data_IF_927195230339
#
_entry.id   IF_927195230339
#
_cell.length_a   1.000
_cell.length_b   1.000
_cell.length_c   1.000
_cell.angle_alpha   90.00
_cell.angle_beta   90.00
_cell.angle_gamma   90.00
#
_symmetry.space_group_name_H-M   'P 1'
#
loop_
_entity.id
_entity.type
_entity.pdbx_description
1 polymer ?
#
# COMPACT_ATOMS: atom_id res chain seq x y z
N UNK A 1 -20.07 17.55 23.43
CA UNK A 1 -19.09 17.36 21.85
C UNK A 1 -18.06 16.34 23.14
N UNK A 2 -17.76 14.98 22.48
CA UNK A 2 -16.58 14.28 23.13
C UNK A 2 -15.41 14.60 22.31
N UNK A 3 -14.48 14.84 23.00
CA UNK A 3 -13.39 15.31 22.19
C UNK A 3 -12.68 14.12 21.43
N UNK A 4 -12.83 14.57 20.10
CA UNK A 4 -11.83 13.91 19.29
C UNK A 4 -10.55 13.73 19.81
N UNK A 5 -9.93 12.64 20.43
CA UNK A 5 -8.81 12.69 21.10
C UNK A 5 -8.13 12.12 19.78
N UNK A 6 -7.29 12.64 18.99
CA UNK A 6 -6.07 12.35 18.47
C UNK A 6 -5.02 11.43 19.35
N UNK A 7 -4.76 10.10 19.02
CA UNK A 7 -3.96 9.41 19.21
C UNK A 7 -2.45 9.29 18.58
N UNK A 8 -1.33 9.74 19.59
CA UNK A 8 -0.18 9.11 18.72
C UNK A 8 -0.02 7.76 18.26
N UNK A 9 0.42 7.36 17.29
CA UNK A 9 0.26 6.15 16.95
C UNK A 9 2.10 5.74 16.78
N UNK A 10 2.91 4.82 17.57
CA UNK A 10 4.25 4.68 17.76
C UNK A 10 4.49 3.33 17.17
N UNK A 11 5.15 3.47 15.52
CA UNK A 11 5.79 2.19 14.84
C UNK A 11 6.43 1.69 15.34
N UNK A 12 6.54 0.57 15.33
CA UNK A 12 8.24 -0.56 15.93
C UNK A 12 9.11 0.11 14.65
N UNK A 13 10.35 -0.19 15.86
CA UNK A 13 12.11 -0.16 14.80
C UNK A 13 11.76 -1.11 13.83
N UNK A 14 12.16 -0.68 12.90
CA UNK A 14 12.90 -1.23 11.77
C UNK A 14 14.41 -1.99 12.10
N UNK A 15 14.48 -3.01 12.07
CA UNK A 15 15.52 -3.92 12.81
C UNK A 15 16.24 -4.54 11.41
N UNK A 16 15.70 -4.82 10.36
CA UNK A 16 15.99 -5.20 8.87
C UNK A 16 16.15 -4.44 8.39
N UNK A 17 17.21 -3.68 7.58
CA UNK A 17 16.91 -2.65 6.51
C UNK A 17 17.04 -3.53 4.93
N UNK A 18 17.50 -4.63 4.92
CA UNK A 18 16.82 -5.27 3.52
C UNK A 18 15.31 -5.57 3.37
N UNK A 19 14.69 -6.04 4.42
CA UNK A 19 13.17 -5.72 4.25
C UNK A 19 13.07 -4.60 4.38
N UNK A 20 13.25 -3.78 5.00
CA UNK A 20 12.48 -2.23 4.90
C UNK A 20 12.54 -1.81 3.11
N UNK A 21 13.99 -1.71 2.92
CA UNK A 21 14.47 -1.56 1.61
C UNK A 21 13.56 -2.51 0.44
N UNK A 22 13.45 -3.18 0.81
CA UNK A 22 12.79 -4.31 -0.03
C UNK A 22 11.44 -4.13 -0.61
N UNK A 23 10.74 -3.53 1.03
CA UNK A 23 9.30 -3.55 0.66
C UNK A 23 9.40 -2.03 -0.25
N UNK A 24 9.95 -1.31 0.36
CA UNK A 24 9.74 0.25 -0.54
C UNK A 24 9.96 -0.35 -1.97
N UNK A 25 10.93 -0.67 -2.61
CA UNK A 25 10.95 -1.16 -3.72
C UNK A 25 10.09 -1.92 -4.89
N UNK A 26 9.69 -2.71 -3.77
CA UNK A 26 8.87 -4.06 -4.19
C UNK A 26 7.51 -3.09 -4.22
N UNK A 27 7.13 -2.66 -3.50
CA UNK A 27 5.76 -1.81 -3.88
C UNK A 27 5.86 -1.06 -5.32
N UNK A 28 6.76 -0.19 -5.28
CA UNK A 28 6.66 0.41 -6.52
C UNK A 28 6.63 -0.22 -8.15
N UNK A 29 7.06 -1.70 -8.16
CA UNK A 29 7.47 -2.43 -9.36
C UNK A 29 6.35 -3.43 -9.08
N UNK A 30 5.41 -3.65 -7.99
CA UNK A 30 4.35 -4.03 -8.03
C UNK A 30 3.17 -2.93 -8.95
N UNK A 31 3.10 -1.63 -8.39
CA UNK A 31 2.59 -1.11 -8.90
C UNK A 31 2.69 -0.82 -10.35
N UNK A 32 3.93 -0.85 -10.90
CA UNK A 32 4.12 -0.42 -12.20
C UNK A 32 3.86 -1.93 -13.18
N UNK A 33 3.49 -3.05 -12.31
CA UNK A 33 2.73 -4.26 -13.18
C UNK A 33 1.62 -4.10 -13.10
N UNK A 34 0.53 -4.10 -11.44
CA UNK A 34 -0.73 -4.54 -11.52
C UNK A 34 -1.36 -3.48 -11.29
N UNK A 35 -0.95 -1.96 -11.30
CA UNK A 35 -2.22 -0.96 -11.41
C UNK A 35 -2.18 -0.84 -13.36
N UNK A 36 -3.54 -0.87 -13.60
CA UNK A 36 -4.59 -0.49 -14.91
C UNK A 36 -4.27 0.92 -15.44
N UNK A 37 -4.87 1.56 -14.58
CA UNK A 37 -5.39 3.26 -14.86
C UNK A 37 -3.54 4.00 -14.95
N UNK A 38 -2.70 3.10 -14.53
CA UNK A 38 -1.41 4.97 -14.29
C UNK A 38 -1.08 4.65 -16.13
N UNK A 39 -0.62 5.62 -16.74
CA UNK A 39 -0.29 5.36 -18.24
C UNK A 39 1.02 5.07 -18.76
N UNK A 40 1.79 4.34 -17.76
CA UNK A 40 2.35 3.51 -18.30
C UNK A 40 3.15 2.14 -17.76
N UNK A 41 3.09 1.41 -17.53
CA UNK A 41 3.80 -0.07 -16.82
C UNK A 41 2.95 -1.39 -17.79
N UNK A 42 3.75 -2.27 -16.96
CA UNK A 42 3.32 -4.21 -18.05
C UNK A 42 2.26 -4.27 -18.55
N UNK A 43 1.20 -3.88 -17.87
CA UNK A 43 -0.52 -4.12 -18.16
C UNK A 43 -0.89 -3.75 -19.26
N UNK A 44 -0.04 -2.54 -20.24
CA UNK A 44 -0.38 -1.54 -21.90
C UNK A 44 0.12 -2.48 -22.51
N UNK A 45 -0.87 -2.31 -23.52
CA UNK A 45 -0.96 -2.89 -24.61
C UNK A 45 0.34 -3.27 -25.73
N UNK A 46 0.81 -1.65 -25.63
CA UNK A 46 2.60 -1.87 -25.82
C UNK A 46 3.69 -2.62 -25.29
N UNK A 47 3.40 -3.19 -24.59
CA UNK A 47 3.85 -4.81 -23.56
C UNK A 47 3.37 -5.80 -24.22
N UNK A 48 2.21 -6.12 -24.73
CA UNK A 48 1.51 -7.78 -25.07
C UNK A 48 2.29 -8.73 -25.69
N UNK A 49 3.22 -8.37 -26.72
CA UNK A 49 4.10 -9.19 -27.16
C UNK A 49 5.12 -8.95 -27.10
N UNK A 50 5.60 -8.77 -25.80
CA UNK A 50 7.22 -8.14 -25.49
C UNK A 50 7.24 -8.89 -24.26
N UNK A 51 8.67 -9.42 -23.82
CA UNK A 51 9.42 -9.70 -22.62
C UNK A 51 9.08 -9.19 -21.82
N UNK A 52 8.69 -9.18 -20.45
CA UNK A 52 7.85 -8.41 -19.17
C UNK A 52 9.19 -7.90 -18.68
N UNK A 53 10.23 -7.12 -18.91
CA UNK A 53 11.43 -6.88 -17.85
C UNK A 53 11.00 -5.42 -18.15
N UNK A 54 12.20 -5.08 -17.01
CA UNK A 54 12.49 -3.45 -16.82
C UNK A 54 13.28 -2.82 -18.00
N UNK A 55 14.06 -3.70 -18.30
CA UNK A 55 14.63 -3.07 -20.06
C UNK A 55 13.72 -2.95 -20.98
N UNK A 56 12.33 -3.82 -21.20
CA UNK A 56 11.64 -4.14 -22.06
C UNK A 56 10.32 -3.05 -21.99
N UNK A 57 10.09 -2.63 -20.35
CA UNK A 57 9.36 -1.72 -20.52
C UNK A 57 9.88 0.06 -20.49
N UNK A 58 11.18 -0.21 -20.01
CA UNK A 58 11.64 1.07 -20.63
C UNK A 58 12.00 1.56 -22.08
N UNK A 59 12.48 0.68 -22.69
CA UNK A 59 12.42 0.60 -24.25
C UNK A 59 10.83 0.89 -25.06
N UNK A 60 9.97 0.33 -24.29
CA UNK A 60 8.74 0.69 -25.04
C UNK A 60 8.03 1.81 -24.33
N UNK A 61 8.17 2.22 -22.81
CA UNK A 61 7.50 3.77 -22.53
C UNK A 61 8.13 4.81 -23.21
N UNK A 62 9.01 4.61 -23.53
CA UNK A 62 10.10 5.70 -23.87
C UNK A 62 10.80 6.33 -23.16
N UNK A 63 11.42 7.36 -23.64
CA UNK A 63 13.05 7.82 -22.76
C UNK A 63 11.90 8.94 -21.76
N UNK A 64 12.61 8.77 -20.74
CA UNK A 64 12.16 9.31 -19.56
C UNK A 64 10.42 9.58 -19.02
N UNK A 65 10.39 8.40 -19.59
CA UNK A 65 8.66 8.17 -18.89
C UNK A 65 7.66 8.24 -18.07
N UNK A 66 9.11 7.64 -16.62
CA UNK A 66 8.58 7.71 -15.86
C UNK A 66 8.39 9.35 -14.87
N UNK A 67 8.85 10.24 -15.31
CA UNK A 67 8.23 11.59 -15.04
C UNK A 67 6.59 11.85 -15.58
N UNK A 68 6.37 11.50 -16.19
CA UNK A 68 4.47 11.55 -16.48
C UNK A 68 3.87 10.54 -15.28
N UNK A 69 4.21 9.74 -14.75
CA UNK A 69 3.32 8.27 -14.20
C UNK A 69 4.12 9.07 -12.66
N UNK A 70 5.20 9.40 -12.44
CA UNK A 70 6.21 9.43 -10.97
C UNK A 70 4.83 9.74 -9.98
N UNK A 71 4.05 11.09 -9.97
CA UNK A 71 2.59 11.19 -9.04
C UNK A 71 2.00 10.29 -8.82
N UNK A 72 1.88 9.32 -9.98
CA UNK A 72 0.62 7.94 -9.79
C UNK A 72 1.02 7.26 -9.29
N UNK A 73 2.50 6.48 -9.34
CA UNK A 73 3.40 5.94 -8.50
C UNK A 73 3.07 6.18 -7.14
N UNK A 74 3.71 7.37 -7.13
CA UNK A 74 3.61 7.82 -5.49
C UNK A 74 2.35 7.92 -4.98
N UNK A 75 1.37 8.13 -5.32
CA UNK A 75 -0.41 7.66 -4.82
C UNK A 75 -0.50 6.21 -4.83
N UNK A 76 -0.57 5.32 -5.96
CA UNK A 76 -1.32 4.20 -6.08
C UNK A 76 -0.05 3.10 -5.50
N UNK A 77 0.77 3.71 -5.60
CA UNK A 77 1.72 2.63 -4.78
C UNK A 77 1.97 2.56 -3.48
N UNK A 78 1.86 3.92 -2.54
CA UNK A 78 1.15 3.79 -1.43
C UNK A 78 0.69 2.75 -1.07
N UNK A 79 -0.58 2.07 -1.90
CA UNK A 79 -1.69 1.23 -1.55
C UNK A 79 -0.41 0.11 -1.22
N UNK A 80 0.12 -0.34 -2.25
CA UNK A 80 1.34 -1.59 -2.23
C UNK A 80 2.01 -1.47 -0.86
N UNK A 81 2.39 0.07 -0.49
CA UNK A 81 3.69 0.31 0.41
C UNK A 81 2.59 -0.28 1.92
N UNK A 82 1.65 0.25 1.77
CA UNK A 82 0.57 -0.36 2.87
C UNK A 82 0.40 -1.74 3.49
N UNK A 83 0.25 -2.29 2.38
CA UNK A 83 0.02 -3.79 2.53
C UNK A 83 0.82 -4.93 3.18
N UNK A 84 2.03 -4.16 2.60
CA UNK A 84 3.61 -4.42 3.07
C UNK A 84 3.80 -4.48 4.82
N UNK A 85 3.70 -2.87 4.96
CA UNK A 85 3.78 -2.03 5.96
C UNK A 85 3.07 -2.86 6.99
N UNK A 86 1.80 -2.64 7.00
CA UNK A 86 0.80 -3.21 8.13
C UNK A 86 1.11 -4.58 7.97
N UNK A 87 1.20 -5.51 7.20
CA UNK A 87 1.69 -6.86 7.82
C UNK A 87 2.79 -7.64 8.09
N UNK A 88 4.10 -5.90 7.93
CA UNK A 88 5.36 -6.09 8.78
C UNK A 88 5.36 -6.32 10.68
N UNK A 89 6.16 -6.34 10.97
CA UNK A 89 6.47 -6.13 12.58
C UNK A 89 6.47 -4.67 12.82
N UNK A 90 6.46 -3.93 12.10
CA UNK A 90 7.16 -2.15 12.22
C UNK A 90 5.61 -1.93 12.14
N UNK A 91 5.01 -1.93 11.27
CA UNK A 91 3.55 -1.95 10.72
C UNK A 91 2.36 -2.07 11.79
N UNK A 92 3.07 -3.40 12.39
CA UNK A 92 1.74 -3.89 13.62
C UNK A 92 1.49 -3.06 14.58
N UNK A 93 2.13 -2.22 15.43
CA UNK A 93 1.36 -1.16 15.97
C UNK A 93 0.53 -0.20 15.46
N UNK A 94 0.67 -0.10 13.85
CA UNK A 94 -0.62 0.87 13.44
C UNK A 94 -1.24 0.00 12.76
N UNK A 95 -1.03 -1.41 12.04
CA UNK A 95 -2.91 -2.44 12.06
C UNK A 95 -3.81 -2.56 13.70
N UNK A 96 -2.66 -2.67 14.52
CA UNK A 96 -3.37 -3.86 15.93
C UNK A 96 -4.52 -2.16 16.12
N UNK A 97 -3.36 -0.79 16.21
CA UNK A 97 -4.20 0.68 16.73
C UNK A 97 -5.83 0.12 15.82
N UNK A 98 -5.72 0.47 14.91
CA UNK A 98 -6.85 0.24 13.85
C UNK A 98 -7.92 -0.68 14.21
N UNK A 99 -7.23 -1.69 14.42
CA UNK A 99 -8.64 -2.73 14.48
C UNK A 99 -8.64 -2.82 15.91
N UNK A 100 -7.84 -2.27 17.41
CA UNK A 100 -8.94 -2.11 18.54
C UNK A 100 -9.40 -1.15 18.31
N UNK A 101 -9.36 -0.37 17.85
CA UNK A 101 -10.29 1.34 17.49
C UNK A 101 -11.72 0.19 17.05
N UNK A 102 -11.53 -0.31 16.23
CA UNK A 102 -12.83 -0.74 15.08
C UNK A 102 -13.34 -2.03 15.88
N UNK A 103 -12.45 -2.26 16.69
CA UNK A 103 -13.22 -3.85 17.49
C UNK A 103 -13.82 -2.96 19.12
N UNK A 104 -13.48 -2.07 19.27
CA UNK A 104 -14.52 -1.35 20.62
C UNK A 104 -15.87 -0.87 19.74
N UNK A 105 -15.51 -0.10 18.62
CA UNK A 105 -17.09 0.53 18.39
C UNK A 105 -17.63 -0.23 17.75
N UNK A 106 -17.32 -1.69 16.94
CA UNK A 106 -18.62 -2.69 17.06
C UNK A 106 -18.50 -3.85 18.21
N UNK A 107 -18.29 -3.51 19.20
CA UNK A 107 -18.04 -4.16 20.85
C UNK A 107 -17.96 -5.89 20.41
N UNK A 108 -17.00 -5.85 19.34
CA UNK A 108 -16.49 -7.20 18.90
C UNK A 108 -15.13 -7.23 19.05
N UNK A 109 -14.14 -8.38 19.52
CA UNK A 109 -13.55 -8.70 19.39
C UNK A 109 -12.82 -9.66 18.22
N UNK A 110 -12.24 -8.49 17.33
CA UNK A 110 -11.74 -8.97 15.63
C UNK A 110 -10.07 -9.75 16.31
N UNK A 111 -9.21 -8.85 17.10
CA UNK A 111 -8.01 -9.04 17.35
C UNK A 111 -7.79 -10.43 18.05
N UNK A 112 -8.76 -11.11 19.24
CA UNK A 112 -8.71 -11.88 20.07
C UNK A 112 -9.63 -13.64 19.39
N UNK A 113 -10.26 -13.16 18.12
CA UNK A 113 -11.11 -14.03 17.80
C UNK A 113 -10.24 -14.49 16.48
N UNK A 114 -9.29 -13.44 15.55
CA UNK A 114 -8.89 -13.94 14.70
C UNK A 114 -7.26 -14.46 14.94
N UNK A 115 -7.01 -15.91 13.83
CA UNK A 115 -5.82 -16.27 14.28
C UNK A 115 -4.66 -16.11 13.24
N UNK A 116 -5.50 -15.35 11.90
CA UNK A 116 -4.38 -15.29 11.27
C UNK A 116 -5.09 -14.03 10.35
N UNK A 117 -4.18 -13.15 9.75
CA UNK A 117 -4.67 -11.32 8.95
C UNK A 117 -3.87 -11.64 7.72
N UNK A 118 -4.63 -10.80 7.12
CA UNK A 118 -3.68 -10.10 5.96
C UNK A 118 -3.98 -8.80 5.45
N UNK A 119 -3.61 -8.16 4.39
CA UNK A 119 -3.75 -6.80 3.76
C UNK A 119 -3.72 -6.82 2.25
N UNK A 120 -4.62 -6.45 2.14
CA UNK A 120 -5.14 -6.25 0.38
C UNK A 120 -5.36 -5.12 -0.40
N UNK A 121 -5.04 -4.96 -1.14
CA UNK A 121 -5.38 -4.47 -2.53
C UNK A 121 -6.38 -4.95 -3.05
N UNK A 122 -8.20 -4.40 -2.78
CA UNK A 122 -9.10 -4.44 -3.06
C UNK A 122 -9.59 -3.81 -4.34
N UNK A 123 -9.27 -2.75 -4.81
CA UNK A 123 -9.50 -1.57 -5.46
C UNK A 123 -9.90 -2.18 -7.27
N UNK A 124 -10.42 -2.12 -7.69
CA UNK A 124 -10.80 -2.78 -9.05
C UNK A 124 -9.40 -2.23 -10.31
N UNK A 125 -8.70 -0.96 -9.49
CA UNK A 125 -8.06 -0.80 -10.62
C UNK A 125 -6.75 -1.09 -10.99
N UNK A 126 -6.16 -2.52 -9.82
CA UNK A 126 -5.28 -3.32 -10.08
C UNK A 126 -6.15 -4.91 -10.29
N UNK A 127 -5.18 -5.46 -11.48
CA UNK A 127 -5.37 -6.57 -11.52
C UNK A 127 -5.32 -7.64 -10.37
N UNK A 128 -4.71 -7.87 -9.21
CA UNK A 128 -4.92 -8.76 -8.11
C UNK A 128 -6.33 -8.17 -7.18
N UNK A 129 -6.62 -6.96 -7.43
CA UNK A 129 -8.27 -6.34 -6.41
C UNK A 129 -9.24 -7.36 -6.85
N UNK A 130 -9.33 -7.69 -8.18
CA UNK A 130 -10.51 -8.10 -9.24
C UNK A 130 -10.99 -9.82 -8.60
N UNK A 131 -9.34 -10.32 -8.18
CA UNK A 131 -9.77 -12.08 -8.27
C UNK A 131 -9.46 -11.76 -6.43
N UNK A 132 -8.82 -11.16 -5.61
CA UNK A 132 -9.30 -11.24 -3.94
C UNK A 132 -10.62 -11.55 -3.57
N UNK A 133 -11.48 -11.41 -4.13
CA UNK A 133 -12.61 -11.35 -3.65
C UNK A 133 -13.74 -12.64 -4.10
N UNK A 134 -13.12 -12.93 -4.84
CA UNK A 134 -13.88 -14.34 -5.56
C UNK A 134 -13.27 -15.51 -4.51
N UNK A 135 -12.04 -15.62 -3.93
CA UNK A 135 -11.72 -16.74 -3.63
C UNK A 135 -11.41 -16.74 -2.04
N UNK A 136 -12.36 -15.59 -1.27
CA UNK A 136 -12.18 -15.42 0.26
C UNK A 136 -13.47 -15.41 0.95
N UNK A 137 -14.78 -14.63 0.22
CA UNK A 137 -16.19 -14.82 0.54
C UNK A 137 -16.06 -13.79 1.97
N UNK A 138 -15.49 -12.92 2.55
CA UNK A 138 -15.26 -12.58 3.81
C UNK A 138 -16.96 -11.65 4.08
N UNK A 139 -16.95 -12.03 5.43
CA UNK A 139 -18.23 -11.11 5.47
C UNK A 139 -17.77 -9.60 6.00
N UNK A 140 -18.46 -9.03 5.14
CA UNK A 140 -18.51 -7.51 5.30
C UNK A 140 -18.53 -6.79 6.76
N UNK A 141 -17.55 -6.23 7.25
CA UNK A 141 -17.30 -5.64 8.78
C UNK A 141 -18.94 -4.46 8.78
N UNK A 142 -19.34 -4.54 9.42
CA UNK A 142 -21.02 -3.32 9.77
C UNK A 142 -22.09 -3.10 9.08
N UNK A 143 -22.35 -4.76 8.59
CA UNK A 143 -23.79 -4.88 7.87
C UNK A 143 -24.43 -5.91 8.08
N UNK A 144 -25.82 -6.56 8.05
CA UNK A 144 -26.59 -7.35 8.07
C UNK A 144 -26.09 -8.57 7.03
N UNK A 145 -26.67 -9.64 6.79
CA UNK A 145 -26.10 -11.18 5.46
C UNK A 145 -26.16 -10.16 4.55
N UNK A 146 -25.36 -10.03 3.79
CA UNK A 146 -24.98 -9.57 2.60
C UNK A 146 -25.12 -10.82 1.46
N UNK A 147 -25.46 -10.93 0.25
CA UNK A 147 -25.06 -12.08 -0.94
C UNK A 147 -22.98 -11.44 -1.26
N UNK A 148 -23.04 -13.00 -1.60
CA UNK A 148 -21.26 -12.86 -1.82
C UNK A 148 -20.85 -12.04 -2.81
N UNK A 149 -21.85 -11.35 -4.05
CA UNK A 149 -22.02 -10.70 -4.63
C UNK A 149 -21.85 -9.22 -4.56
N UNK A 150 -22.56 -8.97 -3.73
CA UNK A 150 -22.99 -7.78 -3.49
C UNK A 150 -22.03 -7.24 -2.42
N UNK A 151 -21.32 -7.88 -1.50
CA UNK A 151 -20.45 -8.09 -1.00
C UNK A 151 -18.80 -7.77 -2.09
N UNK A 152 -18.83 -8.62 -2.72
CA UNK A 152 -17.67 -8.51 -4.15
C UNK A 152 -18.16 -7.26 -4.50
N UNK A 153 -19.18 -6.81 -5.23
CA UNK A 153 -18.92 -5.31 -5.78
C UNK A 153 -18.50 -4.25 -4.67
N UNK A 154 -18.55 -4.49 -3.19
CA UNK A 154 -18.24 -3.18 -2.25
C UNK A 154 -17.14 -3.17 -1.75
N UNK A 155 -16.37 -4.57 -1.63
CA UNK A 155 -14.82 -4.79 -1.55
C UNK A 155 -14.18 -4.21 -3.12
N UNK A 156 -14.39 -4.36 -4.36
CA UNK A 156 -14.05 -3.87 -5.17
C UNK A 156 -13.48 -2.65 -5.54
N UNK A 157 -14.34 -1.65 -4.72
CA UNK A 157 -14.08 0.00 -5.02
C UNK A 157 -13.18 -0.04 -3.08
N UNK A 158 -13.23 -0.40 -2.70
CA UNK A 158 -12.13 -0.28 -1.37
C UNK A 158 -10.75 -0.16 -1.87
N UNK A 159 -9.84 0.92 -1.25
CA UNK A 159 -8.51 0.64 -1.69
C UNK A 159 -8.16 -0.63 -1.10
N UNK A 160 -8.14 -0.58 -0.02
CA UNK A 160 -7.42 -1.35 1.31
C UNK A 160 -8.47 -2.64 1.66
N UNK A 161 -8.25 -3.42 1.90
CA UNK A 161 -9.03 -4.93 2.74
C UNK A 161 -8.17 -5.60 3.88
N UNK A 162 -8.47 -5.41 5.07
CA UNK A 162 -8.03 -6.59 5.87
C UNK A 162 -8.86 -7.61 5.60
N UNK A 163 -8.28 -8.56 6.05
CA UNK A 163 -8.78 -10.03 5.61
C UNK A 163 -8.64 -10.57 7.06
N UNK A 164 -9.69 -10.76 7.80
CA UNK A 164 -8.80 -11.34 9.19
C UNK A 164 -9.90 -13.14 8.83
N UNK A 165 -9.09 -14.19 9.40
CA UNK A 165 -9.57 -15.74 9.91
C UNK A 165 -9.93 -15.89 11.08
N UNK A 166 -10.87 -16.15 11.09
CA UNK A 166 -11.32 -16.74 12.52
C UNK A 166 -11.51 -17.86 12.40
N UNK A 167 -11.88 -18.73 13.15
CA UNK A 167 -11.69 -20.70 13.34
C UNK A 167 -13.49 -20.63 12.52
N UNK A 168 -14.51 -19.82 12.77
CA UNK A 168 -15.87 -20.02 12.52
C UNK A 168 -16.24 -19.08 11.01
N UNK A 169 -15.34 -18.15 10.83
CA UNK A 169 -15.30 -16.96 9.50
C UNK A 169 -14.72 -15.89 9.25
N UNK A 170 -14.96 -15.67 8.61
CA UNK A 170 -13.83 -14.62 8.41
C UNK A 170 -14.11 -13.43 8.06
N UNK A 171 -13.58 -12.38 8.51
CA UNK A 171 -14.18 -11.02 8.20
C UNK A 171 -13.16 -9.98 7.62
N UNK A 172 -13.85 -9.00 7.00
CA UNK A 172 -13.26 -7.96 5.79
C UNK A 172 -13.71 -6.92 6.29
N UNK A 173 -12.16 -6.43 6.80
CA UNK A 173 -12.77 -4.60 6.33
C UNK A 173 -12.16 -3.51 5.82
N UNK A 174 -12.79 -2.65 5.75
CA UNK A 174 -12.74 -2.00 4.09
C UNK A 174 -12.15 -0.78 4.60
N UNK A 175 -10.88 0.18 3.54
CA UNK A 175 -10.75 1.23 3.92
C UNK A 175 -10.48 2.11 2.78
N UNK A 176 -9.93 3.61 2.92
CA UNK A 176 -9.31 4.05 1.83
C UNK A 176 -8.53 4.67 1.92
N UNK A 177 -7.62 4.93 0.85
CA UNK A 177 -5.86 5.44 1.31
C UNK A 177 -5.78 6.71 0.01
N UNK A 178 -5.36 7.61 1.17
CA UNK A 178 -5.02 9.01 0.47
C UNK A 178 -3.71 9.43 0.12
N UNK A 179 -2.30 9.30 -0.37
CA UNK A 179 -1.27 9.57 -0.73
C UNK A 179 -1.16 10.69 -0.67
N UNK A 180 -1.92 11.59 -1.72
CA UNK A 180 -1.42 13.08 -1.94
C UNK A 180 -2.16 13.97 -0.86
N UNK A 181 -3.55 13.59 -0.45
CA UNK A 181 -4.28 14.12 -0.33
C UNK A 181 -5.59 13.64 1.23
N UNK A 182 -4.26 13.57 1.79
CA UNK A 182 -5.26 12.35 3.33
C UNK A 182 -5.78 13.79 4.23
N UNK A 183 -5.59 14.79 4.12
CA UNK A 183 -6.15 15.84 4.89
C UNK A 183 -8.22 15.44 4.21
N UNK A 184 -8.41 15.01 3.06
CA UNK A 184 -9.44 14.99 2.90
C UNK A 184 -10.46 14.03 3.46
N UNK A 185 -10.04 12.47 4.54
CA UNK A 185 -10.39 11.81 5.05
C UNK A 185 -10.88 12.27 6.24
N UNK A 186 -10.36 13.32 6.99
CA UNK A 186 -10.95 14.30 8.14
C UNK A 186 -12.15 14.90 7.94
N UNK A 187 -12.77 15.02 7.04
CA UNK A 187 -13.85 15.55 6.54
C UNK A 187 -14.96 14.65 6.02
N UNK A 188 -16.29 14.73 7.06
CA UNK A 188 -17.00 14.04 6.28
C UNK A 188 -17.73 14.01 5.41
N UNK A 189 -17.45 15.22 4.56
CA UNK A 189 -18.15 15.09 3.11
C UNK A 189 -17.02 14.53 2.13
N UNK A 190 -16.21 14.06 2.70
CA UNK A 190 -15.55 13.07 1.43
C UNK A 190 -15.80 11.76 1.29
N UNK A 191 -16.39 11.08 2.48
CA UNK A 191 -16.99 9.83 3.15
C UNK A 191 -18.37 9.90 2.50
N UNK A 192 -19.02 10.79 2.05
CA UNK A 192 -20.47 10.89 1.45
C UNK A 192 -20.46 10.55 0.18
N UNK A 193 -19.32 11.67 -0.73
CA UNK A 193 -19.27 11.57 -1.90
C UNK A 193 -18.56 10.09 -2.35
N UNK A 194 -17.71 9.32 -1.19
CA UNK A 194 -17.48 7.59 -2.05
C UNK A 194 -18.11 6.53 -1.55
N UNK A 195 -19.45 7.40 -1.25
CA UNK A 195 -20.68 6.62 -0.53
C UNK A 195 -19.81 5.62 0.56
N UNK A 196 -19.15 6.17 1.25
CA UNK A 196 -18.80 5.31 2.60
C UNK A 196 -19.20 4.85 3.41
N UNK A 197 -20.35 4.35 3.30
CA UNK A 197 -21.24 3.74 4.18
C UNK A 197 -20.14 2.15 4.55
N UNK A 198 -19.53 1.38 3.59
CA UNK A 198 -19.30 0.10 3.77
C UNK A 198 -17.70 0.44 4.19
N UNK A 199 -17.02 1.61 4.46
CA UNK A 199 -15.79 1.49 4.89
C UNK A 199 -15.56 2.05 6.34
N UNK A 200 -14.63 1.05 6.76
CA UNK A 200 -14.56 1.14 8.80
C UNK A 200 -13.42 2.53 8.93
N UNK A 201 -12.04 2.41 7.89
CA UNK A 201 -11.42 3.26 8.00
C UNK A 201 -10.51 3.71 6.82
N UNK A 202 -9.57 4.77 7.55
CA UNK A 202 -8.53 5.24 6.47
C UNK A 202 -7.29 5.36 6.80
N UNK A 203 -6.52 5.34 5.58
CA UNK A 203 -5.13 6.00 5.80
C UNK A 203 -4.96 7.13 4.75
N UNK A 204 -4.27 7.93 5.55
CA UNK A 204 -4.37 9.53 4.53
C UNK A 204 -2.48 9.77 4.77
N UNK A 205 -1.73 10.21 3.88
CA UNK A 205 -0.65 11.09 4.26
C UNK A 205 -0.83 12.84 3.94
N UNK A 206 -0.52 13.31 5.74
CA UNK A 206 -0.78 14.42 5.76
C UNK A 206 0.28 15.80 5.46
N UNK A 207 0.35 16.39 4.19
CA UNK A 207 1.33 17.63 4.07
C UNK A 207 1.86 17.91 5.48
N UNK A 208 3.12 18.01 5.88
CA UNK A 208 3.51 19.04 6.63
C UNK A 208 4.41 20.20 6.35
N UNK A 209 3.89 21.52 6.07
CA UNK A 209 4.19 22.80 5.68
C UNK A 209 4.86 22.93 6.73
N UNK A 210 6.23 23.50 6.76
CA UNK A 210 7.38 24.14 7.54
C UNK A 210 6.53 25.52 7.16
N UNK A 211 6.00 26.55 8.30
CA UNK A 211 5.76 27.96 8.07
C UNK A 211 7.30 28.22 8.06
N UNK A 212 7.36 29.60 7.36
CA UNK A 212 8.56 29.73 6.97
C UNK A 212 9.17 30.77 8.07
N UNK A 213 8.31 31.26 9.10
CA UNK A 213 8.89 31.88 9.89
C UNK A 213 9.69 30.95 11.29
N UNK A 214 8.43 30.05 11.13
CA UNK A 214 9.71 28.83 12.41
C UNK A 214 10.74 28.23 12.02
N UNK A 215 11.23 27.77 10.38
CA UNK A 215 12.45 27.61 9.67
C UNK A 215 13.13 28.79 10.13
N UNK A 216 12.60 30.14 9.70
CA UNK A 216 13.98 31.70 10.25
C UNK A 216 13.89 32.02 11.66
N UNK A 217 13.58 31.17 12.86
CA UNK A 217 13.58 31.26 13.85
C UNK A 217 14.65 30.43 14.76
N UNK A 218 14.72 29.36 13.78
CA UNK A 218 15.56 28.34 14.29
C UNK A 218 14.45 27.49 15.26
N UNK A 219 13.58 27.33 15.10
CA UNK A 219 12.67 26.36 16.07
C UNK A 219 12.50 24.93 15.29
N UNK A 220 13.18 23.62 16.74
CA UNK A 220 13.55 22.52 16.16
C UNK A 220 12.31 21.76 16.07
N UNK A 221 11.95 21.69 14.96
CA UNK A 221 10.56 21.05 13.98
C UNK A 221 9.99 19.78 14.47
N UNK A 222 9.46 19.80 14.87
CA UNK A 222 8.17 18.60 15.48
C UNK A 222 8.46 17.53 14.84
N UNK A 223 9.11 16.05 15.46
CA UNK A 223 9.71 14.75 15.00
C UNK A 223 8.13 14.60 13.76
N UNK A 224 7.97 14.42 12.94
CA UNK A 224 7.15 13.61 12.12
C UNK A 224 6.43 12.68 12.66
N UNK A 225 5.12 12.38 13.05
CA UNK A 225 4.12 10.96 14.01
C UNK A 225 3.09 10.42 12.65
N UNK A 226 2.82 9.70 13.27
CA UNK A 226 1.84 8.65 12.92
C UNK A 226 0.53 9.11 14.27
N UNK A 227 -0.70 9.24 13.65
CA UNK A 227 -1.31 9.39 14.82
C UNK A 227 -2.95 8.80 14.37
N UNK A 228 -3.40 8.38 15.28
CA UNK A 228 -5.04 7.98 14.80
C UNK A 228 -6.36 8.59 15.32
N UNK A 229 -7.56 8.38 14.68
CA UNK A 229 -8.29 9.40 15.30
C UNK A 229 -9.75 9.16 14.95
N UNK A 230 -10.83 9.36 15.60
CA UNK A 230 -12.41 8.60 14.82
C UNK A 230 -13.04 10.30 13.86
N UNK A 231 -13.59 10.12 13.04
CA UNK A 231 -14.04 10.67 12.52
C UNK A 231 -15.19 10.35 12.27
N UNK A 232 -16.46 11.27 12.64
CA UNK A 232 -18.09 11.29 12.67
C UNK A 232 -18.59 11.93 11.39
N UNK A 233 -19.18 10.80 10.54
CA UNK A 233 -19.79 11.25 9.69
C UNK A 233 -21.22 10.70 9.25
N UNK A 234 -22.01 11.15 8.41
CA UNK A 234 -23.57 10.75 7.70
C UNK A 234 -23.43 9.59 8.13
N UNK A 235 -22.51 8.67 7.14
CA UNK A 235 -22.34 7.47 6.74
C UNK A 235 -21.73 6.64 8.04
N UNK A 236 -22.07 6.62 8.77
CA UNK A 236 -20.79 6.20 10.00
C UNK A 236 -19.58 6.82 9.94
N UNK A 237 -18.81 6.31 11.47
CA UNK A 237 -18.40 6.95 12.09
C UNK A 237 -16.84 5.74 11.43
N UNK A 238 -15.51 7.03 11.09
CA UNK A 238 -14.57 5.83 10.42
C UNK A 238 -13.78 6.15 11.36
N UNK A 239 -12.38 5.37 11.27
CA UNK A 239 -10.83 5.44 11.89
C UNK A 239 -9.93 5.56 11.30
N UNK A 240 -9.67 7.18 11.13
CA UNK A 240 -8.24 7.80 10.26
C UNK A 240 -7.38 7.78 11.07
N UNK A 241 -6.45 6.86 10.19
CA UNK A 241 -4.80 7.37 10.55
C UNK A 241 -4.43 8.42 9.01
N UNK A 242 -3.18 9.16 9.88
CA UNK A 242 -2.99 10.43 9.30
C UNK A 242 -0.88 10.09 9.56
N UNK A 243 -0.61 9.60 8.60
CA UNK A 243 1.25 9.56 8.24
C UNK A 243 1.79 11.00 7.58
N UNK A 244 2.55 11.59 9.06
CA UNK A 244 2.82 12.91 7.99
C UNK A 244 4.39 12.75 7.04
N UNK A 245 4.25 13.49 6.30
CA UNK A 245 4.65 13.66 5.23
C UNK A 245 6.28 13.52 4.36
N UNK A 246 6.80 13.57 6.43
CA UNK A 246 7.93 13.46 5.90
C UNK A 246 8.61 12.32 7.41
N UNK A 247 7.58 11.71 7.83
CA UNK A 247 7.97 10.43 8.38
C UNK A 247 8.68 9.54 7.55
N UNK A 248 9.40 8.67 8.26
CA UNK A 248 10.50 7.90 7.19
C UNK A 248 10.11 6.93 6.48
N UNK A 249 9.10 6.51 6.48
CA UNK A 249 7.79 5.13 5.44
C UNK A 249 7.77 6.13 4.56
N UNK A 250 6.74 7.28 4.93
CA UNK A 250 6.51 7.89 3.03
C UNK A 250 7.60 8.69 2.80
N UNK A 251 8.81 9.28 3.47
CA UNK A 251 10.13 10.48 2.46
C UNK A 251 10.50 8.84 1.65
N UNK A 252 10.92 7.75 2.40
CA UNK A 252 12.05 6.96 1.59
C UNK A 252 10.97 6.29 0.82
N UNK A 253 10.64 6.10 0.89
CA UNK A 253 9.02 5.44 -0.20
C UNK A 253 9.32 6.58 -1.92
N UNK A 254 9.39 8.08 -1.42
CA UNK A 254 9.14 9.08 -2.13
C UNK A 254 10.50 8.87 -2.82
N UNK A 255 11.76 8.62 -1.73
CA UNK A 255 12.97 8.75 -2.35
C UNK A 255 13.73 7.31 -2.85
N UNK A 256 12.58 6.28 -2.99
CA UNK A 256 13.10 4.95 -3.60
C UNK A 256 12.21 5.26 -5.49
N UNK A 257 11.35 5.56 -5.54
CA UNK A 257 10.75 6.14 -6.55
C UNK A 257 11.33 7.14 -7.08
N UNK A 258 12.40 7.83 -6.37
CA UNK A 258 13.07 8.84 -6.94
C UNK A 258 13.75 7.90 -7.39
N UNK A 259 14.94 7.15 -7.01
CA UNK A 259 15.89 5.96 -7.33
C UNK A 259 15.67 5.20 -8.50
N UNK A 260 13.93 4.78 -8.69
CA UNK A 260 13.58 4.23 -9.60
C UNK A 260 13.48 4.90 -10.98
N UNK A 261 12.89 5.99 -10.76
CA UNK A 261 13.03 6.74 -12.08
C UNK A 261 14.28 7.47 -12.70
N UNK A 262 15.14 7.38 -11.83
CA UNK A 262 16.57 7.57 -12.62
C UNK A 262 16.75 6.11 -13.08
N UNK A 263 16.84 5.16 -12.57
CA UNK A 263 17.12 3.53 -13.08
C UNK A 263 15.88 3.81 -14.49
N UNK A 264 15.00 4.06 -14.59
CA UNK A 264 13.97 3.90 -15.64
C UNK A 264 14.72 4.84 -16.75
N UNK A 265 15.41 6.18 -16.37
CA UNK A 265 15.87 7.08 -16.94
C UNK A 265 17.00 6.47 -17.40
N UNK A 266 17.97 6.03 -17.09
CA UNK A 266 19.86 5.73 -17.06
C UNK A 266 20.08 4.74 -17.43
N UNK A 267 18.82 3.81 -17.82
CA UNK A 267 19.57 2.22 -17.23
C UNK A 267 19.91 2.07 -15.91
N UNK A 268 19.84 0.28 -15.70
CA UNK A 268 20.76 -0.19 -14.31
C UNK A 268 21.90 0.06 -14.47
N UNK A 269 23.03 0.78 -15.49
CA UNK A 269 24.51 0.93 -15.24
C UNK A 269 24.66 1.88 -14.97
N UNK A 270 23.49 2.49 -14.42
CA UNK A 270 24.15 3.71 -14.44
C UNK A 270 24.85 3.93 -12.94
N UNK A 271 25.73 5.05 -12.33
CA UNK A 271 26.90 4.65 -11.49
C UNK A 271 26.03 6.30 -10.62
N UNK A 272 25.44 6.40 -9.28
CA UNK A 272 25.03 6.90 -8.66
C UNK A 272 25.46 6.68 -7.19
N UNK A 273 26.29 7.74 -7.07
CA UNK A 273 27.11 7.68 -5.07
C UNK A 273 24.99 7.50 -4.10
N UNK A 274 24.74 6.21 -4.22
CA UNK A 274 23.74 5.85 -3.11
C UNK A 274 24.29 5.27 -1.63
N UNK A 275 23.61 5.34 -1.04
CA UNK A 275 23.59 5.03 0.26
C UNK A 275 23.59 3.38 0.75
N UNK A 276 24.87 3.18 0.99
CA UNK A 276 25.28 1.94 1.18
C UNK A 276 23.88 1.01 1.61
N UNK A 277 22.97 1.38 2.35
CA UNK A 277 22.08 0.40 2.75
C UNK A 277 20.97 0.19 1.98
N UNK A 278 20.94 0.73 0.73
CA UNK A 278 20.31 0.46 -0.49
C UNK A 278 21.06 -0.08 -1.33
N UNK A 279 22.37 -0.76 -1.35
CA UNK A 279 23.16 -1.28 -1.93
C UNK A 279 22.28 -3.13 -2.69
N UNK A 280 22.62 -3.73 -1.44
CA UNK A 280 22.29 -5.06 -1.52
C UNK A 280 20.87 -5.02 -2.65
N UNK A 281 19.59 -4.15 -2.02
CA UNK A 281 18.62 -3.73 -3.05
C UNK A 281 18.49 -3.64 -4.42
N UNK A 282 19.31 -2.42 -4.57
CA UNK A 282 19.61 -2.16 -6.06
C UNK A 282 20.32 -2.94 -6.73
N UNK A 283 21.04 -4.06 -5.71
CA UNK A 283 22.25 -4.82 -6.77
C UNK A 283 21.19 -5.62 -7.35
N UNK A 284 20.02 -6.59 -6.79
CA UNK A 284 19.01 -7.40 -6.87
C UNK A 284 17.93 -6.86 -8.29
N UNK A 285 17.82 -6.08 -8.00
CA UNK A 285 16.84 -4.76 -9.31
C UNK A 285 17.71 -4.68 -10.17
N UNK A 286 19.19 -4.30 -10.09
CA UNK A 286 20.16 -4.09 -12.12
C UNK A 286 20.25 -5.53 -12.00
N UNK A 287 20.48 -6.13 -11.49
CA UNK A 287 20.80 -7.85 -11.69
C UNK A 287 19.84 -8.31 -12.82
N UNK A 288 18.46 -8.73 -12.17
CA UNK A 288 17.36 -8.48 -12.90
C UNK A 288 16.64 -7.82 -14.04
N UNK A 289 17.30 -6.80 -13.82
CA UNK A 289 17.16 -5.55 -14.97
C UNK A 289 16.68 -6.50 -16.60
N UNK A 290 16.93 -7.46 -17.25
CA UNK A 290 16.90 -8.33 -18.04
C UNK A 290 15.51 -9.29 -17.53
N UNK A 291 15.54 -9.91 -16.42
CA UNK A 291 14.73 -11.03 -16.16
C UNK A 291 13.30 -10.61 -16.18
N UNK A 292 12.39 -11.44 -15.88
CA UNK A 292 11.30 -11.41 -16.03
C UNK A 292 10.38 -10.70 -15.02
N UNK A 293 9.64 -9.40 -14.36
CA UNK A 293 9.50 -8.64 -14.02
C UNK A 293 8.69 -9.58 -12.64
N UNK A 294 8.00 -10.71 -12.58
CA UNK A 294 7.65 -11.26 -11.46
C UNK A 294 8.76 -12.23 -10.96
N UNK A 295 9.44 -12.11 -11.42
CA UNK A 295 11.06 -13.25 -10.72
C UNK A 295 11.25 -11.86 -9.87
N UNK A 296 11.48 -10.64 -10.48
CA UNK A 296 12.82 -9.75 -9.55
C UNK A 296 11.02 -9.66 -8.26
N UNK A 297 9.76 -9.21 -8.44
CA UNK A 297 8.88 -9.06 -7.63
C UNK A 297 8.86 -10.63 -6.72
N UNK A 298 9.21 -11.42 -6.78
CA UNK A 298 8.98 -12.77 -5.85
C UNK A 298 10.45 -12.91 -5.25
N UNK A 299 11.45 -12.60 -5.58
CA UNK A 299 12.96 -12.44 -4.96
C UNK A 299 12.68 -11.32 -4.26
N UNK A 300 12.09 -10.09 -4.60
CA UNK A 300 11.89 -9.27 -3.37
C UNK A 300 10.79 -9.23 -2.15
N UNK A 301 9.72 -9.69 -2.07
CA UNK A 301 9.37 -10.39 -1.47
C UNK A 301 9.45 -11.45 -0.83
N UNK A 302 10.49 -12.46 -0.94
CA UNK A 302 11.39 -13.22 -0.41
C UNK A 302 12.14 -12.21 0.68
N UNK A 303 12.36 -11.44 0.29
CA UNK A 303 13.26 -10.46 1.71
C UNK A 303 12.71 -9.93 2.42
N UNK A 304 11.22 -9.80 2.58
CA UNK A 304 10.23 -9.01 3.72
C UNK A 304 10.12 -10.12 4.51
N UNK A 305 9.88 -9.32 6.39
CA UNK A 305 9.67 -9.94 7.39
C UNK A 305 8.36 -9.59 7.59
N UNK A 306 7.18 -10.73 7.24
CA UNK A 306 5.59 -10.33 7.67
C UNK A 306 6.06 -10.91 9.38
N UNK A 307 4.90 -10.07 9.85
CA UNK A 307 4.46 -10.25 11.14
C UNK A 307 4.02 -12.02 11.71
N UNK A 308 4.50 -12.37 12.61
CA UNK A 308 3.56 -13.83 12.58
C UNK A 308 2.32 -14.12 12.92
N UNK A 309 1.31 -13.13 12.88
CA UNK A 309 0.36 -13.38 12.78
C UNK A 309 -0.35 -13.32 11.11
N UNK A 310 0.32 -12.19 10.45
CA UNK A 310 -0.03 -11.99 9.20
C UNK A 310 0.19 -12.95 8.05
N UNK A 311 -0.13 -14.26 8.23
CA UNK A 311 -0.22 -15.50 7.41
C UNK A 311 -0.67 -15.40 6.29
N UNK A 312 -1.74 -14.80 5.94
CA UNK A 312 -2.44 -14.49 4.68
C UNK A 312 -2.17 -13.47 3.60
N UNK A 313 -0.88 -13.13 4.31
CA UNK A 313 -0.12 -12.03 3.53
C UNK A 313 -0.77 -10.82 3.12
N UNK A 314 -0.33 -10.44 1.40
CA UNK A 314 -0.77 -9.57 0.87
C UNK A 314 -1.66 -10.13 -0.41
N UNK A 315 -2.04 -9.82 -1.77
CA UNK A 315 -2.45 -9.67 -3.07
C UNK A 315 -1.43 -11.03 -3.40
N UNK A 316 -1.18 -12.29 -4.06
CA UNK A 316 -0.78 -12.80 -4.76
C UNK A 316 -0.42 -12.64 -5.65
N UNK A 317 1.02 -12.67 -6.12
CA UNK A 317 1.17 -12.78 -7.59
C UNK A 317 1.14 -13.97 -8.58
N UNK A 318 0.31 -13.37 -9.65
CA UNK A 318 0.38 -14.37 -10.58
C UNK A 318 1.49 -14.87 -11.06
N UNK A 319 0.86 -16.66 -11.77
CA UNK A 319 1.91 -17.81 -11.94
C UNK A 319 2.47 -16.84 -13.40
N UNK A 320 3.79 -17.29 -14.09
CA UNK A 320 4.13 -17.02 -15.47
C UNK A 320 3.08 -18.00 -16.10
N UNK A 321 2.83 -17.08 -16.69
CA UNK A 321 2.29 -17.93 -18.23
C UNK A 321 3.32 -18.01 -19.49
N UNK A 322 4.16 -19.23 -19.53
CA UNK A 322 4.25 -19.66 -20.59
C UNK A 322 3.76 -20.37 -21.48
N UNK A 323 4.48 -19.35 -22.54
CA UNK A 323 3.18 -19.16 -23.97
C UNK A 323 3.85 -21.17 -24.19
N UNK A 324 3.06 -22.07 -24.25
CA UNK A 324 2.84 -23.51 -24.78
C UNK A 324 3.17 -23.29 -26.34
N UNK A 325 4.48 -23.86 -26.69
CA UNK A 325 5.19 -23.87 -27.91
C UNK A 325 3.97 -24.74 -28.82
N UNK A 326 2.90 -24.62 -29.25
CA UNK A 326 2.35 -25.78 -30.37
C UNK A 326 3.64 -26.14 -31.59
N UNK A 327 4.18 -27.37 -31.37
CA UNK A 327 5.15 -27.87 -31.94
C UNK A 327 4.34 -28.72 -33.22
#
# INVERSE_FOLDING_TARGET
MEKNTLEIIKPAVFVDMNSYWAMHFCSILETLYDQKTIEHGFQKSYMGDVFPSLRNLTSRAGFAFFNSIKMSVQNFGLQSLLCHYLTSAEGWPVFSNIMVNISNNYNYDFMGLSTQYGVFISGKDFQSGSKFISDNNPELLGYNSMTHAEAAEKVAYADLCFLLRGEERNFAVLGEVEGNHGQQLVSGGYWEKKNGLYYSFGIGVRRRNQDLSQALSGQQKNPPVITGGWVNTSVGNKYVVMIDSDHSVVQDFYNAVGTIQLFMTMGADQRANYDPVLYPILNVIKQNWDGHILDLLQYLRGMLKSNEAATLGVNPLPAKVVPSIMV
#
